data_IF_425317275077
#
_entry.id   IF_425317275077
#
_cell.length_a   1.000
_cell.length_b   1.000
_cell.length_c   1.000
_cell.angle_alpha   90.00
_cell.angle_beta   90.00
_cell.angle_gamma   90.00
#
_symmetry.space_group_name_H-M   'P 1'
#
loop_
_entity.id
_entity.type
_entity.pdbx_description
1 polymer ?
#
# COMPACT_ATOMS: atom_id res chain seq x y z
N UNK A 1 10.43 -8.87 -28.20
CA UNK A 1 11.64 -8.17 -27.17
C UNK A 1 10.54 -7.01 -26.92
N UNK A 2 10.38 -7.08 -25.37
CA UNK A 2 10.31 -6.34 -24.53
C UNK A 2 10.40 -5.16 -24.86
N UNK A 3 9.48 -4.20 -24.86
CA UNK A 3 9.70 -2.51 -25.22
C UNK A 3 10.18 -2.19 -23.71
N UNK A 4 10.99 -1.20 -23.88
CA UNK A 4 11.06 -0.54 -22.34
C UNK A 4 10.16 0.13 -21.51
N UNK A 5 9.05 0.07 -22.63
CA UNK A 5 7.74 0.59 -21.58
C UNK A 5 7.01 -0.16 -21.07
N UNK A 6 7.53 -1.66 -20.77
CA UNK A 6 6.31 -2.05 -19.89
C UNK A 6 6.96 -2.15 -18.10
N UNK A 7 7.92 -1.35 -17.59
CA UNK A 7 8.50 -1.30 -16.82
C UNK A 7 7.96 -0.08 -16.34
N UNK A 8 7.56 1.22 -16.80
CA UNK A 8 7.17 2.04 -16.83
C UNK A 8 5.29 2.09 -16.27
N UNK A 9 4.59 0.87 -16.84
CA UNK A 9 3.65 0.73 -16.36
C UNK A 9 3.06 -0.15 -15.37
N UNK A 10 4.34 -0.77 -14.37
CA UNK A 10 4.05 -1.49 -13.50
C UNK A 10 4.10 -0.64 -12.43
N UNK A 11 4.91 0.23 -12.65
CA UNK A 11 4.96 1.77 -11.73
C UNK A 11 3.62 2.65 -11.76
N UNK A 12 3.14 2.85 -12.79
CA UNK A 12 2.15 3.62 -12.69
C UNK A 12 0.70 2.85 -12.46
N UNK A 13 0.51 1.45 -12.04
CA UNK A 13 -0.26 0.75 -11.29
C UNK A 13 0.22 0.65 -9.38
N UNK A 14 1.13 1.09 -9.32
CA UNK A 14 1.41 1.37 -7.66
C UNK A 14 0.83 3.27 -7.49
N UNK A 15 0.36 3.53 -8.42
CA UNK A 15 0.24 4.99 -8.34
C UNK A 15 -1.01 4.66 -7.82
N UNK A 16 -1.70 4.01 -8.51
CA UNK A 16 -3.27 4.12 -8.17
C UNK A 16 -3.70 3.70 -6.45
N UNK A 17 -4.71 4.18 -6.14
CA UNK A 17 -4.86 3.80 -4.80
C UNK A 17 -6.49 3.97 -4.28
N UNK A 18 -7.21 3.13 -3.88
CA UNK A 18 -8.59 3.56 -3.57
C UNK A 18 -8.64 3.03 -1.66
N UNK A 19 -9.33 3.64 -1.19
CA UNK A 19 -9.63 3.00 0.50
C UNK A 19 -11.17 3.26 0.41
N UNK A 20 -11.99 2.30 0.71
CA UNK A 20 -13.41 2.04 0.60
C UNK A 20 -13.11 2.93 2.33
N UNK A 21 -14.14 3.71 2.56
CA UNK A 21 -14.54 4.00 3.84
C UNK A 21 -15.65 3.00 4.30
N UNK A 22 -15.35 2.11 5.23
CA UNK A 22 -16.39 1.56 5.55
C UNK A 22 -17.69 2.61 6.34
N UNK A 23 -18.31 2.45 5.59
CA UNK A 23 -19.79 3.46 6.06
C UNK A 23 -20.47 2.45 7.07
N UNK A 24 -19.63 2.84 8.47
CA UNK A 24 -20.44 1.85 9.70
C UNK A 24 -21.32 2.85 10.33
N UNK A 25 -22.59 3.14 9.79
CA UNK A 25 -23.75 3.70 10.32
C UNK A 25 -24.48 2.71 10.89
N UNK A 26 -23.73 1.98 12.37
CA UNK A 26 -24.99 0.77 13.28
C UNK A 26 -23.84 1.37 14.49
N UNK A 27 -24.63 1.96 15.11
CA UNK A 27 -24.66 2.17 16.84
C UNK A 27 -24.96 0.73 17.64
N UNK A 28 -24.11 0.18 17.84
CA UNK A 28 -24.24 -0.65 18.81
C UNK A 28 -22.93 -0.43 19.93
N UNK A 29 -23.44 0.04 21.03
CA UNK A 29 -23.05 0.18 22.36
C UNK A 29 -22.55 -1.18 22.86
N UNK A 30 -21.69 -1.93 22.29
CA UNK A 30 -21.18 -2.94 22.98
C UNK A 30 -19.46 -2.50 23.95
N UNK A 31 -19.46 -3.16 24.58
CA UNK A 31 -18.32 -2.82 25.59
C UNK A 31 -17.05 -2.82 24.53
N UNK A 32 -16.51 -2.05 24.54
CA UNK A 32 -14.74 -2.31 24.02
C UNK A 32 -13.76 -3.13 25.28
N UNK A 33 -13.60 -4.46 24.25
CA UNK A 33 -12.80 -5.16 25.18
C UNK A 33 -11.19 -4.29 24.58
N UNK A 34 -10.26 -3.40 25.35
CA UNK A 34 -9.29 -3.45 25.16
C UNK A 34 -8.96 -4.87 24.72
N UNK A 35 -8.95 -5.17 23.03
CA UNK A 35 -7.95 -5.73 22.67
C UNK A 35 -6.63 -5.39 22.56
N UNK A 36 -5.75 -5.91 23.32
CA UNK A 36 -4.00 -5.52 22.61
C UNK A 36 -4.15 -5.43 21.51
N UNK A 37 -3.61 -4.18 20.82
CA UNK A 37 -3.37 -4.02 19.79
C UNK A 37 -2.11 -4.40 19.36
N UNK A 38 -1.46 -5.26 19.54
CA UNK A 38 -0.76 -5.98 19.20
C UNK A 38 -0.68 -6.71 17.52
N UNK A 39 0.03 -5.82 16.63
CA UNK A 39 -0.03 -6.11 15.20
C UNK A 39 0.87 -7.03 15.05
N UNK A 40 0.76 -7.71 13.90
CA UNK A 40 0.87 -9.14 13.29
C UNK A 40 2.43 -8.83 12.16
N UNK A 41 3.02 -9.52 12.34
CA UNK A 41 3.98 -9.59 10.79
C UNK A 41 3.65 -11.09 10.15
N UNK A 42 3.43 -10.36 8.78
CA UNK A 42 2.85 -11.26 8.18
C UNK A 42 3.74 -11.21 6.80
N UNK A 43 4.60 -12.21 6.29
CA UNK A 43 5.06 -13.14 5.58
C UNK A 43 4.31 -13.67 4.28
N UNK A 44 4.77 -13.98 3.02
CA UNK A 44 4.54 -14.39 2.06
C UNK A 44 5.36 -15.55 1.55
N UNK A 45 4.93 -16.48 0.79
CA UNK A 45 6.04 -17.69 0.31
C UNK A 45 6.69 -16.60 -1.33
N UNK A 46 7.59 -16.71 -1.08
CA UNK A 46 8.60 -16.04 -1.97
C UNK A 46 8.95 -14.46 -2.16
N UNK A 47 7.68 -14.12 -0.77
CA UNK A 47 8.48 -12.44 -0.93
C UNK A 47 9.37 -12.25 0.02
N UNK A 48 10.52 -11.08 -0.44
CA UNK A 48 11.42 -11.06 0.85
C UNK A 48 10.92 -9.69 1.54
N UNK A 49 9.59 -9.95 1.41
CA UNK A 49 8.89 -8.53 2.57
C UNK A 49 8.10 -8.96 3.59
N UNK A 50 8.65 -8.24 5.09
CA UNK A 50 7.47 -8.32 6.06
C UNK A 50 7.06 -7.18 6.24
N UNK A 51 5.48 -7.74 6.59
CA UNK A 51 4.83 -6.60 6.73
C UNK A 51 4.31 -6.38 8.33
N UNK A 52 4.42 -5.93 8.66
CA UNK A 52 3.65 -5.00 9.75
C UNK A 52 2.49 -4.66 9.91
N UNK A 53 1.65 -5.33 10.14
CA UNK A 53 -0.26 -5.18 10.08
C UNK A 53 -0.72 -4.63 11.72
N UNK A 54 -0.95 -3.49 11.88
CA UNK A 54 -1.35 -3.01 13.09
C UNK A 54 -3.19 -3.97 13.23
N UNK A 55 -3.58 -4.26 12.15
CA UNK A 55 -4.86 -4.73 12.05
C UNK A 55 -4.57 -5.78 10.68
N UNK A 56 -5.78 -6.44 10.48
CA UNK A 56 -6.13 -7.63 9.17
C UNK A 56 -6.95 -6.17 8.61
N UNK A 57 -7.05 -6.65 6.48
CA UNK A 57 -7.34 -5.86 5.83
C UNK A 57 -8.89 -6.10 6.47
N UNK A 58 -9.34 -4.58 6.37
CA UNK A 58 -10.59 -5.26 6.19
C UNK A 58 -11.85 -4.37 5.61
N UNK A 59 -12.96 -4.71 5.57
CA UNK A 59 -14.29 -3.57 4.31
C UNK A 59 -13.55 -4.47 2.82
N UNK A 60 -13.45 -3.13 2.07
CA UNK A 60 -13.47 -3.88 0.84
C UNK A 60 -11.95 -3.61 0.48
N UNK A 61 -11.00 -3.87 1.80
CA UNK A 61 -9.56 -3.87 1.29
C UNK A 61 -9.05 -5.44 0.62
N UNK A 62 -9.46 -6.34 1.46
CA UNK A 62 -9.36 -7.85 0.78
C UNK A 62 -9.70 -8.18 -0.48
N UNK A 63 -10.38 -7.72 -0.81
CA UNK A 63 -10.81 -7.69 -2.90
C UNK A 63 -10.31 -6.90 -3.68
N UNK A 64 -9.67 -5.46 -2.70
CA UNK A 64 -8.84 -4.95 -3.80
C UNK A 64 -7.59 -5.38 -3.86
N UNK A 65 -6.86 -5.54 -2.44
CA UNK A 65 -5.38 -6.16 -2.80
C UNK A 65 -5.26 -7.86 -3.30
N UNK A 66 -6.85 -8.12 -3.09
CA UNK A 66 -6.90 -9.59 -4.31
C UNK A 66 -6.75 -9.26 -5.65
N UNK A 67 -7.36 -8.23 -6.20
CA UNK A 67 -7.58 -7.96 -7.66
C UNK A 67 -6.81 -7.19 -7.90
N UNK A 68 -5.91 -6.59 -7.54
CA UNK A 68 -4.28 -5.66 -7.79
C UNK A 68 -3.64 -6.57 -8.11
N UNK A 69 -3.76 -7.31 -6.59
CA UNK A 69 -2.37 -8.38 -6.86
C UNK A 69 -2.70 -9.50 -8.69
N UNK A 70 -3.91 -10.16 -8.67
CA UNK A 70 -4.40 -11.21 -10.05
C UNK A 70 -4.03 -9.75 -10.89
N UNK A 71 -3.98 -8.76 -11.06
CA UNK A 71 -3.72 -7.98 -12.17
C UNK A 71 -2.56 -7.82 -12.62
N UNK A 72 -1.74 -7.90 -11.80
CA UNK A 72 -0.06 -7.58 -11.85
C UNK A 72 -0.11 -9.05 -11.95
N UNK A 73 -0.26 -10.09 -11.80
CA UNK A 73 0.26 -11.33 -11.91
C UNK A 73 -0.26 -11.60 -13.79
N UNK A 74 -1.49 -10.81 -13.81
CA UNK A 74 -1.94 -11.38 -15.47
C UNK A 74 -1.30 -10.15 -16.65
N UNK A 75 -0.60 -9.55 -15.85
CA UNK A 75 0.18 -8.31 -16.96
C UNK A 75 -0.54 -7.50 -17.27
N UNK A 76 -1.40 -7.07 -16.31
CA UNK A 76 -2.18 -5.49 -16.39
C UNK A 76 -0.99 -4.40 -16.45
N UNK A 77 -0.83 -3.68 -17.24
CA UNK A 77 -0.27 -2.76 -17.31
C UNK A 77 -0.50 -1.21 -16.26
N UNK A 78 -1.77 -0.79 -16.37
CA UNK A 78 -2.31 0.08 -15.72
C UNK A 78 -3.40 -0.68 -14.81
N UNK A 79 -3.45 -0.17 -13.71
CA UNK A 79 -5.04 -0.24 -12.69
C UNK A 79 -5.28 0.59 -12.04
N UNK A 80 -6.51 1.43 -12.14
CA UNK A 80 -6.98 2.17 -10.65
C UNK A 80 -7.39 1.40 -9.77
N UNK A 81 -7.19 2.11 -8.79
CA UNK A 81 -7.70 1.68 -7.40
C UNK A 81 -8.86 3.06 -6.86
N UNK A 82 -10.03 3.49 -7.20
CA UNK A 82 -10.42 4.37 -6.22
C UNK A 82 -11.40 4.08 -5.10
N UNK A 83 -10.92 5.35 -4.35
CA UNK A 83 -11.54 5.43 -2.88
C UNK A 83 -11.25 7.01 -2.43
N UNK A 84 -11.57 7.01 -1.44
CA UNK A 84 -11.28 8.07 -0.58
C UNK A 84 -10.47 8.25 0.49
N UNK A 85 -9.92 9.63 0.46
CA UNK A 85 -8.49 9.82 1.12
C UNK A 85 -8.36 8.98 3.05
N UNK A 86 -7.23 8.74 3.16
CA UNK A 86 -7.09 8.04 3.77
C UNK A 86 -5.98 7.13 4.63
N UNK A 87 -5.78 6.99 5.54
CA UNK A 87 -4.48 5.68 5.72
C UNK A 87 -4.73 4.31 5.06
N UNK A 88 -5.81 4.21 4.70
CA UNK A 88 -6.61 2.69 4.54
C UNK A 88 -5.58 2.06 2.88
N UNK A 89 -5.62 3.76 1.89
CA UNK A 89 -5.15 3.29 0.63
C UNK A 89 -3.57 2.91 1.07
N UNK A 90 -2.92 3.40 1.76
CA UNK A 90 -1.20 3.05 2.26
C UNK A 90 -1.12 1.70 2.37
N UNK A 91 -2.04 1.73 3.22
CA UNK A 91 -1.97 0.04 3.88
C UNK A 91 -2.68 -1.07 2.87
N UNK A 92 -3.47 -0.72 2.07
CA UNK A 92 -3.63 -1.59 0.71
C UNK A 92 -2.51 -2.06 -0.05
N UNK A 93 -1.78 -1.11 -0.18
CA UNK A 93 -0.80 -0.95 -1.40
C UNK A 93 0.47 -1.60 -0.28
N UNK A 94 0.69 -1.68 0.93
CA UNK A 94 1.59 -2.11 1.42
C UNK A 94 1.59 -3.40 1.65
N UNK A 95 0.03 -4.04 1.47
CA UNK A 95 -0.46 -5.61 1.19
C UNK A 95 0.13 -6.29 -0.39
N UNK A 96 -0.14 -5.42 -1.48
CA UNK A 96 -0.12 -5.73 -2.30
C UNK A 96 1.89 -5.77 -2.89
N UNK A 97 2.28 -4.75 -2.10
CA UNK A 97 3.88 -4.69 -2.48
C UNK A 97 4.14 -6.00 -1.39
N UNK A 98 4.16 -6.43 -0.55
CA UNK A 98 4.30 -7.59 0.24
C UNK A 98 3.60 -8.94 -0.27
N UNK A 99 2.85 -8.87 -1.07
CA UNK A 99 2.43 -10.05 -1.76
C UNK A 99 3.22 -10.34 -3.06
N UNK A 100 3.38 -9.29 -3.90
CA UNK A 100 4.39 -8.95 -5.14
C UNK A 100 6.03 -10.03 -4.92
N UNK A 101 6.56 -9.47 -3.66
CA UNK A 101 7.57 -9.71 -3.47
C UNK A 101 8.45 -8.98 -4.25
N UNK A 102 8.26 -7.62 -5.05
CA UNK A 102 9.22 -7.06 -5.95
C UNK A 102 9.65 -5.71 -5.50
N UNK A 103 10.47 -5.40 -5.65
CA UNK A 103 10.75 -3.97 -5.46
C UNK A 103 9.72 -2.72 -6.07
N UNK A 104 9.30 -1.76 -5.34
CA UNK A 104 8.53 -0.93 -5.81
C UNK A 104 8.83 0.38 -5.71
N UNK A 105 8.28 1.69 -6.68
CA UNK A 105 8.95 2.89 -6.41
C UNK A 105 7.00 3.36 -6.20
N UNK A 106 7.18 4.34 -5.52
CA UNK A 106 6.15 5.22 -5.33
C UNK A 106 6.19 6.81 -5.20
N UNK A 107 5.66 7.25 -6.12
CA UNK A 107 5.58 8.79 -6.52
C UNK A 107 4.75 9.36 -5.68
N UNK A 108 5.06 10.64 -5.52
CA UNK A 108 4.08 11.82 -4.70
C UNK A 108 4.08 12.93 -5.45
N UNK A 109 2.95 13.36 -5.46
CA UNK A 109 3.31 15.22 -5.83
C UNK A 109 3.89 16.25 -5.39
N UNK A 110 4.35 15.89 -3.98
CA UNK A 110 4.61 16.61 -3.31
C UNK A 110 5.66 16.41 -2.15
N UNK A 111 6.39 17.00 -1.83
CA UNK A 111 7.69 16.71 -0.86
C UNK A 111 6.75 16.19 0.36
N UNK A 112 5.86 16.90 0.66
CA UNK A 112 5.09 17.13 2.20
C UNK A 112 4.41 15.31 2.10
N UNK A 113 3.93 15.22 0.49
CA UNK A 113 2.78 13.98 0.80
C UNK A 113 3.97 12.52 0.93
N UNK A 114 5.26 13.00 -0.41
CA UNK A 114 6.59 12.05 -0.13
C UNK A 114 6.70 11.61 1.44
N UNK A 115 6.57 12.48 2.15
CA UNK A 115 7.64 12.19 3.29
C UNK A 115 6.34 11.33 4.28
N UNK A 116 5.09 11.71 4.20
CA UNK A 116 4.25 11.13 5.19
C UNK A 116 4.09 9.49 4.40
N UNK A 117 4.21 9.17 3.22
CA UNK A 117 4.15 8.05 2.86
C UNK A 117 5.27 7.50 3.13
N UNK A 118 6.68 7.69 3.08
CA UNK A 118 8.08 7.22 3.43
C UNK A 118 7.97 6.69 4.70
N UNK A 119 7.36 7.82 6.14
CA UNK A 119 6.74 7.03 7.44
C UNK A 119 6.15 6.56 7.24
N UNK A 120 4.82 6.48 6.35
CA UNK A 120 3.71 5.40 6.87
C UNK A 120 4.95 3.66 6.33
N UNK A 121 5.22 4.06 5.18
CA UNK A 121 5.90 2.36 4.65
C UNK A 121 6.95 1.98 5.73
N UNK A 122 7.36 2.96 6.04
CA UNK A 122 8.38 2.96 7.27
C UNK A 122 8.06 1.79 8.08
N UNK A 123 6.72 2.09 9.06
CA UNK A 123 6.00 1.92 9.30
C UNK A 123 5.63 0.43 9.28
N UNK A 124 5.20 0.53 8.14
CA UNK A 124 4.45 -1.44 7.36
C UNK A 124 5.96 -2.06 7.44
N UNK A 125 7.00 -1.72 6.81
CA UNK A 125 8.26 -3.05 6.56
C UNK A 125 9.19 -2.26 7.62
N UNK A 126 9.56 -2.33 8.92
CA UNK A 126 10.30 -1.79 9.68
C UNK A 126 11.69 -2.84 9.50
N UNK A 127 11.33 -3.84 8.84
CA UNK A 127 12.62 -4.88 8.57
C UNK A 127 12.99 -5.11 7.46
N UNK A 128 12.57 -4.30 6.24
CA UNK A 128 12.90 -4.08 5.06
C UNK A 128 13.47 -2.62 4.54
N UNK A 129 14.40 -2.72 3.96
CA UNK A 129 14.69 -1.27 3.16
C UNK A 129 13.82 -0.68 2.57
N UNK A 130 13.56 0.52 3.43
CA UNK A 130 12.64 1.62 2.54
C UNK A 130 13.61 2.91 2.54
N UNK A 131 13.38 3.24 1.45
CA UNK A 131 14.18 4.71 1.03
C UNK A 131 13.41 5.51 0.25
N UNK A 132 13.75 6.88 1.06
CA UNK A 132 13.68 8.21 0.57
C UNK A 132 14.00 8.74 -0.30
N UNK A 133 13.72 9.55 -1.88
CA UNK A 133 14.31 10.11 -2.59
C UNK A 133 13.13 11.20 -2.64
N UNK A 134 13.99 12.60 -2.44
CA UNK A 134 13.28 13.51 -3.00
C UNK A 134 14.54 14.61 -3.70
N UNK A 135 14.37 14.95 -5.12
CA UNK A 135 14.83 16.12 -5.86
C UNK A 135 14.93 17.31 -5.48
N UNK A 136 16.71 17.72 -4.76
CA UNK A 136 16.74 18.97 -4.14
C UNK A 136 16.75 20.19 -5.10
N UNK A 137 15.79 20.43 -4.93
CA UNK A 137 15.88 22.13 -6.22
C UNK A 137 15.68 23.50 -5.22
N UNK A 138 16.52 23.47 -4.61
CA UNK A 138 16.29 25.05 -4.14
C UNK A 138 16.66 26.35 -5.34
N UNK A 139 15.82 26.85 -5.49
CA UNK A 139 15.46 27.62 -6.20
C UNK A 139 15.61 29.41 -5.31
N UNK A 140 16.93 30.03 -5.59
CA UNK A 140 16.92 31.03 -4.87
C UNK A 140 16.65 32.27 -5.99
#
# INVERSE_FOLDING_TARGET
MPTPTDNVSELATLKAIAATKANGEGGAEGEAQEASKEGQFVSYPGSPFELFQPYPPAGDQPTAINELVEGIGDGEVFQTLLGVTGSGKTFTMANVIARMGRPAIIFAPNKTLAAQLYSEFREFFPNNAVEYFVSYYDYY
#
